data_IF_693221362715
#
_entry.id   IF_693221362715
#
_cell.length_a   1.000
_cell.length_b   1.000
_cell.length_c   1.000
_cell.angle_alpha   90.00
_cell.angle_beta   90.00
_cell.angle_gamma   90.00
#
_symmetry.space_group_name_H-M   'P 1'
#
loop_
_entity.id
_entity.type
_entity.pdbx_description
1 polymer ?
#
# COMPACT_ATOMS: atom_id res chain seq x y z
N UNK A 1 9.98 4.96 29.48
CA UNK A 1 10.83 4.51 28.13
C UNK A 1 9.92 4.40 26.64
N UNK A 2 10.26 5.82 26.38
CA UNK A 2 8.88 5.69 24.99
C UNK A 2 10.20 6.18 23.82
N UNK A 3 10.90 5.18 23.36
CA UNK A 3 12.23 5.75 22.53
C UNK A 3 12.16 4.11 20.93
N UNK A 4 11.26 3.35 21.66
CA UNK A 4 10.40 2.22 20.67
C UNK A 4 9.86 2.43 19.59
N UNK A 5 8.76 3.48 19.39
CA UNK A 5 8.36 4.14 18.03
C UNK A 5 8.62 4.62 17.09
N UNK A 6 9.38 5.61 17.50
CA UNK A 6 10.18 6.39 15.97
C UNK A 6 11.38 5.48 15.54
N UNK A 7 11.99 4.43 16.00
CA UNK A 7 13.15 3.34 15.18
C UNK A 7 12.01 2.27 14.34
N UNK A 8 11.22 2.35 14.65
CA UNK A 8 10.18 1.31 14.30
C UNK A 8 9.84 2.05 12.69
N UNK A 9 9.01 3.37 12.86
CA UNK A 9 8.61 4.07 11.42
C UNK A 9 9.90 4.31 11.13
N UNK A 10 10.92 4.51 11.64
CA UNK A 10 12.15 4.47 10.63
C UNK A 10 12.61 3.87 9.52
N UNK A 11 12.28 2.70 10.16
CA UNK A 11 12.85 1.09 9.30
C UNK A 11 11.51 0.93 8.25
N UNK A 12 9.98 1.56 8.90
CA UNK A 12 9.13 0.88 7.65
C UNK A 12 9.48 2.18 6.45
N UNK A 13 9.82 3.10 6.23
CA UNK A 13 10.53 3.73 5.07
C UNK A 13 11.27 3.22 4.02
N UNK A 14 11.42 2.69 4.15
CA UNK A 14 12.29 1.63 2.82
C UNK A 14 11.24 1.81 1.72
N UNK A 15 11.77 2.21 0.56
CA UNK A 15 10.75 2.95 -1.36
C UNK A 15 10.70 1.75 -1.12
N UNK A 16 9.58 1.05 -2.72
CA UNK A 16 9.79 -0.10 -3.02
C UNK A 16 11.14 -0.60 -3.98
N UNK A 17 11.54 0.50 -4.42
CA UNK A 17 12.71 0.22 -5.42
C UNK A 17 14.26 0.04 -4.88
N UNK A 18 14.58 0.75 -3.48
CA UNK A 18 15.57 0.34 -2.34
C UNK A 18 15.09 -1.33 -2.34
N UNK A 19 14.17 -1.41 -1.66
CA UNK A 19 13.53 -2.99 -1.35
C UNK A 19 13.95 -4.14 -2.45
N UNK A 20 13.52 -3.89 -3.25
CA UNK A 20 13.74 -5.01 -4.78
C UNK A 20 15.31 -4.71 -5.29
N UNK A 21 15.99 -3.38 -4.91
CA UNK A 21 17.41 -3.82 -5.50
C UNK A 21 18.01 -4.60 -4.12
N UNK A 22 18.07 -3.93 -3.09
CA UNK A 22 18.38 -4.57 -1.38
C UNK A 22 18.24 -6.53 -1.79
N UNK A 23 17.10 -6.82 -2.30
CA UNK A 23 16.61 -8.16 -2.38
C UNK A 23 17.27 -8.77 -4.14
N UNK A 24 17.75 -7.76 -4.74
CA UNK A 24 18.07 -8.64 -6.08
C UNK A 24 20.07 -8.61 -5.56
N UNK A 25 20.74 -8.29 -4.86
CA UNK A 25 21.36 -8.19 -4.00
C UNK A 25 22.12 -9.68 -3.12
N UNK A 26 20.44 -10.35 -2.58
CA UNK A 26 21.10 -11.18 -1.73
C UNK A 26 20.26 -12.05 -2.52
N UNK A 27 21.44 -13.15 -2.28
CA UNK A 27 21.04 -14.80 -3.24
C UNK A 27 19.64 -15.37 -2.51
N UNK A 28 19.38 -15.30 -1.32
CA UNK A 28 18.31 -16.45 -1.17
C UNK A 28 16.84 -15.24 -1.44
N UNK A 29 16.80 -14.00 -1.32
CA UNK A 29 15.83 -13.50 -1.21
C UNK A 29 15.23 -13.61 -3.07
N UNK A 30 16.73 -13.90 -3.74
CA UNK A 30 16.68 -13.11 -5.49
C UNK A 30 16.24 -14.75 -5.80
N UNK A 31 16.72 -15.72 -5.11
CA UNK A 31 16.26 -17.16 -5.51
C UNK A 31 14.63 -17.04 -5.70
N UNK A 32 14.23 -16.85 -4.27
CA UNK A 32 13.03 -16.94 -3.93
C UNK A 32 11.84 -15.69 -4.88
N UNK A 33 12.12 -14.59 -4.96
CA UNK A 33 11.53 -13.36 -5.70
C UNK A 33 11.39 -13.86 -7.89
N UNK A 34 12.27 -14.71 -7.93
CA UNK A 34 12.53 -14.53 -9.82
C UNK A 34 11.32 -15.09 -10.33
N UNK A 35 11.05 -16.69 -9.24
CA UNK A 35 9.38 -16.66 -9.96
C UNK A 35 8.40 -16.17 -9.79
N UNK A 36 8.18 -15.05 -8.48
CA UNK A 36 7.30 -14.19 -8.34
C UNK A 36 7.04 -13.59 -9.53
N UNK A 37 8.13 -13.03 -9.84
CA UNK A 37 8.67 -11.79 -10.75
C UNK A 37 8.22 -12.62 -12.66
N UNK A 38 8.51 -13.77 -12.29
CA UNK A 38 8.02 -14.29 -13.50
C UNK A 38 6.60 -14.86 -13.81
N UNK A 39 5.97 -15.24 -13.15
CA UNK A 39 4.83 -15.50 -12.62
C UNK A 39 3.49 -14.73 -12.55
N UNK A 40 3.96 -13.38 -11.87
CA UNK A 40 2.88 -12.14 -11.49
C UNK A 40 3.31 -11.45 -12.15
N UNK A 41 3.53 -11.13 -13.20
CA UNK A 41 3.76 -10.23 -14.13
C UNK A 41 2.54 -10.00 -15.25
N UNK A 42 1.95 -8.45 -14.72
CA UNK A 42 0.81 -8.00 -15.26
C UNK A 42 0.31 -8.74 -17.05
N UNK A 43 1.00 -8.40 -17.96
CA UNK A 43 1.29 -8.97 -19.13
C UNK A 43 0.46 -10.86 -19.33
N UNK A 44 1.49 -11.20 -18.45
CA UNK A 44 1.52 -12.77 -18.19
C UNK A 44 0.70 -13.44 -17.29
N UNK A 45 0.31 -12.80 -16.63
CA UNK A 45 -0.08 -13.62 -15.07
C UNK A 45 -0.78 -14.90 -15.06
N UNK A 46 -0.11 -15.84 -14.51
CA UNK A 46 -0.18 -17.06 -14.14
C UNK A 46 -1.08 -16.98 -12.60
N UNK A 47 -2.26 -16.62 -12.26
CA UNK A 47 -2.78 -16.48 -10.66
C UNK A 47 -2.51 -17.51 -10.01
N UNK A 48 -2.31 -18.78 -10.74
CA UNK A 48 -1.99 -19.95 -9.55
C UNK A 48 -0.61 -20.23 -9.11
N UNK A 49 0.30 -20.02 -10.27
CA UNK A 49 2.07 -20.17 -9.95
C UNK A 49 2.20 -19.01 -9.41
N UNK A 50 1.78 -18.05 -9.75
CA UNK A 50 1.75 -16.69 -9.02
C UNK A 50 1.63 -16.78 -7.57
N UNK A 51 0.87 -17.53 -6.73
CA UNK A 51 -0.02 -17.24 -5.77
C UNK A 51 1.13 -18.10 -5.25
N UNK A 52 1.34 -19.03 -5.29
CA UNK A 52 2.18 -20.42 -5.16
C UNK A 52 3.76 -19.67 -4.53
N UNK A 53 4.19 -18.83 -6.18
CA UNK A 53 5.68 -18.30 -5.75
C UNK A 53 5.39 -17.42 -5.34
N UNK A 54 4.57 -16.21 -4.80
CA UNK A 54 4.55 -15.73 -3.55
C UNK A 54 4.34 -15.94 -2.11
N UNK A 55 3.44 -17.17 -1.78
CA UNK A 55 3.71 -17.67 -0.62
C UNK A 55 5.11 -18.17 0.26
N UNK A 56 5.82 -18.50 -1.27
CA UNK A 56 7.18 -19.25 -1.08
C UNK A 56 8.14 -18.22 -1.04
N UNK A 57 7.97 -17.14 -1.71
CA UNK A 57 8.65 -15.93 -0.99
C UNK A 57 8.96 -15.31 0.50
N UNK A 58 7.57 -14.90 0.95
CA UNK A 58 7.39 -14.80 2.08
C UNK A 58 7.87 -16.30 3.70
N UNK A 59 7.92 -17.40 2.70
CA UNK A 59 8.06 -18.24 4.10
C UNK A 59 9.58 -18.39 3.39
N UNK A 60 10.00 -18.03 2.79
CA UNK A 60 11.53 -18.22 2.33
C UNK A 60 12.86 -17.52 3.54
N UNK A 61 14.30 -18.15 3.77
CA UNK A 61 15.06 -17.20 4.29
C UNK A 61 15.19 -15.98 5.02
N UNK A 62 14.64 -15.49 4.03
CA UNK A 62 15.31 -13.81 3.85
C UNK A 62 13.85 -13.18 4.72
N UNK A 63 14.00 -12.93 6.18
CA UNK A 63 12.68 -12.52 7.25
C UNK A 63 12.91 -10.47 7.25
N UNK A 64 14.07 -10.09 7.16
CA UNK A 64 14.32 -8.87 7.42
C UNK A 64 13.67 -8.09 6.18
N UNK A 65 14.20 -8.86 4.88
CA UNK A 65 14.45 -8.00 3.46
C UNK A 65 12.52 -8.60 2.85
N UNK A 66 11.76 -9.45 3.56
CA UNK A 66 10.03 -10.00 3.17
C UNK A 66 9.47 -8.64 3.92
N UNK A 67 9.74 -8.45 5.05
CA UNK A 67 9.57 -7.48 5.92
C UNK A 67 9.56 -5.56 5.07
N UNK A 68 10.67 -5.73 4.71
CA UNK A 68 11.00 -4.30 3.72
C UNK A 68 10.18 -4.08 2.38
N UNK A 69 9.86 -5.58 1.79
CA UNK A 69 9.55 -5.82 0.80
C UNK A 69 7.73 -5.82 0.52
N UNK A 70 7.06 -6.31 1.74
CA UNK A 70 6.04 -6.25 2.21
C UNK A 70 5.44 -4.84 2.83
N UNK A 71 6.32 -3.96 3.14
CA UNK A 71 5.64 -2.86 3.82
C UNK A 71 6.54 -1.39 3.25
N UNK A 72 7.20 -1.78 2.10
CA UNK A 72 7.62 -0.69 0.77
C UNK A 72 6.61 0.36 0.08
N UNK A 73 6.86 1.37 0.64
CA UNK A 73 5.71 2.56 -0.51
C UNK A 73 6.36 3.68 -0.99
N UNK A 74 5.78 3.44 -1.62
CA UNK A 74 6.24 4.69 -3.04
C UNK A 74 5.29 5.75 -3.04
N UNK A 75 5.97 6.91 -3.26
CA UNK A 75 5.25 8.56 -3.32
C UNK A 75 4.39 8.67 -4.43
N UNK A 76 3.58 8.84 -4.30
CA UNK A 76 2.46 8.99 -5.53
C UNK A 76 2.77 10.12 -6.33
N UNK A 77 3.27 9.65 -7.82
CA UNK A 77 3.83 10.54 -8.69
C UNK A 77 2.91 10.16 -9.89
N UNK A 78 3.32 11.66 -11.13
CA UNK A 78 1.97 11.56 -12.54
C UNK A 78 3.23 10.01 -12.95
N UNK A 79 4.50 10.20 -13.09
CA UNK A 79 5.38 9.61 -13.70
C UNK A 79 5.17 8.32 -13.52
N UNK A 80 4.89 7.62 -14.17
CA UNK A 80 4.08 5.92 -14.22
C UNK A 80 5.04 5.40 -14.36
N UNK A 81 6.48 5.27 -15.26
CA UNK A 81 8.10 5.04 -15.14
C UNK A 81 8.95 5.39 -13.65
N UNK A 82 8.31 6.25 -12.64
CA UNK A 82 9.08 6.07 -11.90
C UNK A 82 9.30 5.05 -11.05
N UNK A 83 11.01 4.79 -10.96
CA UNK A 83 11.86 3.59 -10.84
C UNK A 83 11.18 2.74 -9.34
N UNK A 84 10.29 3.57 -8.46
CA UNK A 84 9.88 3.18 -7.03
C UNK A 84 8.39 2.73 -7.55
N UNK A 85 7.23 3.54 -8.47
CA UNK A 85 6.46 2.72 -8.89
C UNK A 85 6.71 0.95 -9.58
N UNK A 86 7.40 1.55 -10.75
CA UNK A 86 7.90 0.04 -11.35
C UNK A 86 8.19 -0.86 -10.07
N UNK A 87 9.12 -1.26 -9.09
CA UNK A 87 9.44 -1.76 -8.38
C UNK A 87 7.82 -2.12 -7.48
N UNK A 88 7.14 -1.35 -7.48
CA UNK A 88 5.92 -1.59 -6.51
C UNK A 88 4.94 -2.30 -7.21
N UNK A 89 4.68 -2.76 -8.83
CA UNK A 89 3.59 -3.23 -9.33
C UNK A 89 4.61 -4.50 -9.06
N UNK A 90 5.84 -4.34 -9.26
CA UNK A 90 6.17 -5.74 -9.03
C UNK A 90 6.36 -6.86 -7.83
N UNK A 91 6.76 -5.75 -7.06
CA UNK A 91 6.66 -6.61 -5.71
C UNK A 91 5.15 -6.34 -4.57
N UNK A 92 4.34 -5.63 -5.43
CA UNK A 92 2.74 -6.06 -4.99
C UNK A 92 1.62 -6.10 -6.32
N UNK A 93 1.99 -7.40 -6.71
CA UNK A 93 1.14 -7.45 -8.10
C UNK A 93 0.01 -7.55 -7.90
N UNK A 94 -0.57 -7.11 -8.76
CA UNK A 94 -1.75 -6.97 -8.90
C UNK A 94 -2.61 -8.03 -9.41
N UNK A 95 -2.05 -9.15 -9.91
CA UNK A 95 -2.20 -10.52 -10.49
C UNK A 95 -2.39 -11.59 -9.18
N UNK A 96 -2.10 -11.02 -8.03
CA UNK A 96 -2.37 -12.72 -6.63
C UNK A 96 -3.23 -11.52 -6.19
N UNK A 97 -4.11 -10.69 -6.69
CA UNK A 97 -5.03 -9.59 -5.50
C UNK A 97 -6.56 -10.23 -6.41
N UNK A 98 -6.53 -10.46 -7.66
CA UNK A 98 -8.28 -10.99 -7.87
C UNK A 98 -8.47 -12.29 -7.57
N UNK A 99 -9.56 -12.28 -7.58
CA UNK A 99 -10.14 -13.98 -7.18
C UNK A 99 -9.21 -14.57 -8.56
N UNK A 100 -10.25 -15.93 -8.50
CA UNK A 100 -10.47 -16.69 -9.64
C UNK A 100 -10.88 -16.79 -10.21
N UNK A 101 -11.28 -15.87 -11.82
CA UNK A 101 -12.19 -15.87 -12.59
C UNK A 101 -12.75 -17.04 -13.20
N UNK A 102 -14.22 -17.82 -13.14
CA UNK A 102 -14.52 -18.73 -13.18
C UNK A 102 -14.86 -19.21 -14.50
N UNK A 103 -14.46 -17.94 -15.57
CA UNK A 103 -14.60 -18.05 -16.82
C UNK A 103 -13.74 -17.00 -17.79
N UNK A 104 -13.01 -17.65 -18.70
CA UNK A 104 -11.76 -17.24 -19.88
C UNK A 104 -12.51 -16.25 -20.46
N UNK A 105 -12.94 -14.95 -19.65
CA UNK A 105 -13.17 -13.73 -20.89
C UNK A 105 -12.24 -12.77 -19.29
N UNK A 106 -11.58 -11.82 -19.80
CA UNK A 106 -10.51 -10.55 -19.61
C UNK A 106 -12.06 -9.69 -18.87
N UNK A 107 -12.79 -10.01 -17.60
CA UNK A 107 -13.76 -9.29 -17.40
C UNK A 107 -13.35 -8.16 -16.25
N UNK A 108 -13.84 -7.75 -16.00
CA UNK A 108 -12.93 -6.67 -14.50
C UNK A 108 -13.87 -7.10 -13.52
N UNK A 109 -13.52 -8.73 -12.61
CA UNK A 109 -14.12 -8.85 -11.76
C UNK A 109 -13.49 -7.85 -10.44
N UNK A 110 -14.59 -6.96 -9.82
CA UNK A 110 -14.47 -6.83 -8.78
C UNK A 110 -13.88 -7.27 -7.70
N UNK A 111 -13.13 -6.89 -7.08
CA UNK A 111 -12.15 -7.25 -5.56
C UNK A 111 -13.69 -8.15 -4.77
N UNK A 112 -13.72 -9.10 -4.34
CA UNK A 112 -14.29 -9.38 -3.01
C UNK A 112 -14.43 -8.85 -2.11
N UNK A 113 -15.56 -8.16 -1.16
CA UNK A 113 -15.65 -7.53 -0.04
C UNK A 113 -15.14 -8.24 1.20
N UNK A 114 -14.39 -7.56 1.88
CA UNK A 114 -13.55 -8.15 2.83
C UNK A 114 -14.23 -9.48 3.87
N UNK A 115 -15.76 -9.02 4.16
CA UNK A 115 -16.32 -10.52 4.66
C UNK A 115 -16.67 -11.57 3.73
N UNK A 116 -16.48 -11.65 2.74
CA UNK A 116 -16.44 -12.81 2.06
C UNK A 116 -15.17 -13.32 1.88
N UNK A 117 -14.10 -12.69 1.86
CA UNK A 117 -13.13 -13.10 2.51
C UNK A 117 -12.26 -13.77 3.08
N UNK A 118 -13.07 -13.18 4.33
CA UNK A 118 -12.65 -13.80 5.31
C UNK A 118 -13.77 -15.09 5.93
N UNK A 119 -15.10 -14.86 5.04
CA UNK A 119 -15.72 -16.16 5.18
C UNK A 119 -14.98 -17.73 4.34
N UNK A 120 -14.18 -17.03 3.15
CA UNK A 120 -13.70 -18.32 2.22
C UNK A 120 -12.25 -18.73 3.47
N UNK A 121 -11.70 -17.96 3.78
CA UNK A 121 -10.34 -17.81 4.63
C UNK A 121 -11.04 -19.06 5.79
N UNK A 122 -12.21 -18.63 5.97
CA UNK A 122 -12.17 -19.86 7.40
C UNK A 122 -12.63 -21.02 7.02
N UNK A 123 -12.87 -21.44 5.78
CA UNK A 123 -13.29 -22.82 5.20
C UNK A 123 -11.85 -23.35 5.17
N UNK A 124 -10.74 -22.30 4.46
CA UNK A 124 -9.41 -22.87 3.84
C UNK A 124 -8.74 -23.43 5.70
N UNK A 125 -8.12 -24.32 5.89
CA UNK A 125 -6.86 -24.52 6.69
C UNK A 125 -5.68 -23.48 6.76
N UNK A 126 -5.06 -23.84 5.41
CA UNK A 126 -3.47 -22.74 5.59
C UNK A 126 -3.73 -21.73 5.64
N UNK A 127 -5.01 -20.69 5.14
CA UNK A 127 -5.46 -19.74 5.05
C UNK A 127 -5.81 -19.40 6.53
N UNK A 128 -6.79 -20.28 7.82
CA UNK A 128 -6.79 -20.27 9.34
C UNK A 128 -5.63 -20.16 10.04
N UNK A 129 -4.42 -21.16 9.73
CA UNK A 129 -3.37 -21.29 9.97
C UNK A 129 -2.47 -20.34 10.33
N UNK A 130 -2.31 -19.56 9.19
CA UNK A 130 -1.92 -18.18 8.72
C UNK A 130 -2.33 -16.88 9.45
N UNK A 131 -3.94 -17.06 9.60
CA UNK A 131 -4.69 -16.13 10.34
C UNK A 131 -4.74 -16.07 11.94
N UNK A 132 -3.94 -16.99 12.75
CA UNK A 132 -3.40 -17.28 13.22
C UNK A 132 -2.13 -16.17 14.30
N UNK A 133 -2.02 -15.81 13.67
CA UNK A 133 -1.54 -14.19 14.45
C UNK A 133 -2.57 -13.08 14.52
N UNK A 134 -2.76 -13.88 15.84
CA UNK A 134 -3.30 -12.80 16.83
C UNK A 134 -2.51 -11.69 17.45
N UNK A 135 -2.64 -10.82 17.16
CA UNK A 135 -2.46 -9.36 17.46
C UNK A 135 -3.24 -9.83 18.27
N UNK A 136 -3.02 -10.20 19.76
CA UNK A 136 -3.34 -10.28 21.09
C UNK A 136 -3.53 -8.36 21.31
N UNK A 137 -4.88 -7.73 21.02
CA UNK A 137 -4.94 -6.59 21.04
C UNK A 137 -5.62 -6.71 22.97
N UNK A 138 -5.03 -7.39 23.72
CA UNK A 138 -5.67 -7.57 25.04
C UNK A 138 -5.71 -5.90 25.32
N UNK A 139 -7.05 -5.45 25.59
CA UNK A 139 -8.06 -4.43 26.10
C UNK A 139 -7.22 -3.12 26.37
N UNK A 140 -6.50 -2.23 25.50
CA UNK A 140 -6.33 -0.99 26.04
C UNK A 140 -7.47 -0.07 25.61
N UNK A 141 -8.25 0.19 26.08
CA UNK A 141 -9.61 1.43 26.42
C UNK A 141 -8.89 3.02 26.12
N UNK A 142 -8.81 3.01 24.71
CA UNK A 142 -8.13 4.76 24.52
C UNK A 142 -9.64 5.67 25.07
N UNK A 143 -9.21 6.00 26.29
CA UNK A 143 -10.16 7.17 26.59
C UNK A 143 -9.89 8.22 25.66
N UNK A 144 -10.91 8.86 24.89
CA UNK A 144 -10.69 10.18 24.23
C UNK A 144 -10.90 11.30 25.42
N UNK A 145 -10.13 11.90 26.41
CA UNK A 145 -10.35 13.23 26.70
C UNK A 145 -11.72 14.04 25.51
N UNK A 146 -12.30 14.54 26.11
CA UNK A 146 -13.06 15.79 25.14
C UNK A 146 -12.36 16.93 25.49
N UNK A 147 -11.59 17.26 23.93
CA UNK A 147 -11.66 18.56 23.74
C UNK A 147 -12.63 19.85 24.68
N UNK A 148 -12.12 20.72 25.38
CA UNK A 148 -12.89 21.59 25.87
C UNK A 148 -12.98 22.54 24.56
N UNK A 149 -14.57 22.72 24.12
CA UNK A 149 -15.05 23.82 23.25
C UNK A 149 -14.80 24.98 23.95
N UNK A 150 -13.77 25.74 23.69
CA UNK A 150 -13.52 27.73 23.94
C UNK A 150 -14.28 28.24 22.42
N UNK A 151 -15.32 28.63 22.85
CA UNK A 151 -16.26 29.37 22.51
C UNK A 151 -15.49 31.01 21.85
N UNK A 152 -15.49 30.86 20.16
CA UNK A 152 -14.75 32.52 20.40
C UNK A 152 -15.67 33.22 20.15
N UNK A 153 -16.52 34.31 21.04
CA UNK A 153 -17.33 35.12 21.35
C UNK A 153 -16.73 36.34 19.97
N UNK A 154 -17.17 36.41 18.72
CA UNK A 154 -16.98 37.49 18.13
C UNK A 154 -18.06 38.88 18.19
N UNK A 155 -17.08 39.64 19.17
CA UNK A 155 -17.15 41.11 19.36
C UNK A 155 -17.19 41.92 17.96
N UNK A 156 -18.12 42.36 17.43
CA UNK A 156 -17.88 43.16 16.49
C UNK A 156 -17.80 44.69 16.75
N UNK A 157 -16.38 44.98 16.30
CA UNK A 157 -16.38 46.66 15.89
C UNK A 157 -15.53 46.62 14.85
N UNK A 158 -15.71 47.43 13.50
CA UNK A 158 -14.93 48.55 13.09
C UNK A 158 -13.98 48.30 11.97
N UNK A 159 -14.38 48.07 10.43
CA UNK A 159 -13.17 48.39 9.41
C UNK A 159 -12.12 48.59 9.77
N UNK A 160 -11.43 48.08 8.46
CA UNK A 160 -11.26 49.43 7.05
C UNK A 160 -11.50 48.00 5.86
N UNK A 161 -11.68 48.19 4.72
CA UNK A 161 -11.30 47.15 3.76
C UNK A 161 -10.39 47.27 2.95
N UNK A 162 -9.29 46.10 2.51
CA UNK A 162 -8.73 46.71 1.28
C UNK A 162 -9.09 45.22 0.06
N UNK A 163 -9.78 45.93 -0.51
CA UNK A 163 -9.81 45.68 -1.67
C UNK A 163 -8.57 45.15 -2.78
N UNK A 164 -8.05 43.91 -2.92
CA UNK A 164 -7.27 44.24 -4.29
C UNK A 164 -7.40 43.49 -5.80
N UNK A 165 -7.67 44.26 -6.11
CA UNK A 165 -7.66 43.82 -7.62
C UNK A 165 -6.95 44.44 -8.76
N UNK A 166 -6.14 43.01 -9.31
CA UNK A 166 -5.49 43.20 -10.51
C UNK A 166 -5.69 42.38 -11.71
N UNK A 167 -6.31 42.14 -12.93
CA UNK A 167 -6.37 43.07 -13.83
C UNK A 167 -5.84 42.09 -14.68
N UNK A 168 -6.12 41.77 -15.52
CA UNK A 168 -5.92 40.66 -16.73
C UNK A 168 -6.48 41.29 -17.95
N UNK A 169 -5.23 41.41 -18.97
CA UNK A 169 -5.31 41.84 -19.89
C UNK A 169 -5.50 40.65 -21.39
N UNK A 170 -6.20 40.93 -22.24
CA UNK A 170 -6.44 40.23 -24.03
C UNK A 170 -6.24 41.23 -24.71
N UNK A 171 -5.55 41.25 -25.98
CA UNK A 171 -5.78 42.08 -26.51
C UNK A 171 -7.17 41.45 -27.51
N UNK A 172 -7.52 42.56 -28.89
CA UNK A 172 -8.43 42.82 -30.08
C UNK A 172 -7.95 42.17 -31.18
N UNK A 173 -8.63 41.66 -32.00
CA UNK A 173 -8.47 41.93 -33.42
C UNK A 173 -9.79 42.42 -34.01
N UNK A 174 -9.29 43.60 -34.76
CA UNK A 174 -10.18 43.97 -36.27
C UNK A 174 -11.01 43.02 -36.95
N UNK A 175 -12.13 43.63 -37.40
CA UNK A 175 -11.96 44.72 -38.13
C UNK A 175 -13.65 45.31 -38.55
#
# INVERSE_FOLDING_TARGET
SRAISRTICSFLQSTCHTALDTCREDPSCLSSLQPMLMHCEMHRCNRNACMTSLQSFYKGPHEDLNLDVAFCLCKKTTNRHDACMIAQEKLHPICAQRPPDNNNQQSYTPPPSCHAVADACKEDRECRDGRAVVVDFDDQLIYVEPMDTTEFVVTDSTTIATTTTMTTTTQAPSK
#
